data_IF_347693877452
#
_entry.id   IF_347693877452
#
_cell.length_a   1.000
_cell.length_b   1.000
_cell.length_c   1.000
_cell.angle_alpha   90.00
_cell.angle_beta   90.00
_cell.angle_gamma   90.00
#
_symmetry.space_group_name_H-M   'P 1'
#
loop_
_entity.id
_entity.type
_entity.pdbx_description
1 polymer ?
#
# COMPACT_ATOMS: atom_id res chain seq x y z
N UNK A 1 7.73 -6.86 8.79
CA UNK A 1 8.19 -6.38 7.40
C UNK A 1 9.16 -5.08 8.04
N UNK A 2 10.21 -5.06 7.08
CA UNK A 2 11.22 -3.97 7.04
C UNK A 2 11.04 -2.49 6.39
N UNK A 3 11.30 -1.47 6.52
CA UNK A 3 10.96 -0.38 5.99
C UNK A 3 12.32 0.56 5.34
N UNK A 4 12.26 -0.29 4.31
CA UNK A 4 13.38 0.17 3.38
C UNK A 4 13.60 1.48 1.86
N UNK A 5 11.94 2.06 2.47
CA UNK A 5 11.69 2.81 1.47
C UNK A 5 11.68 4.37 1.38
N UNK A 6 11.24 5.35 1.45
CA UNK A 6 11.03 6.64 1.69
C UNK A 6 10.14 7.04 3.33
N UNK A 7 10.35 8.35 3.41
CA UNK A 7 9.70 9.14 4.38
C UNK A 7 9.25 10.19 3.89
N UNK A 8 7.92 11.04 4.42
CA UNK A 8 7.54 12.03 4.68
C UNK A 8 7.43 12.78 6.18
N UNK A 9 7.57 13.81 5.86
CA UNK A 9 7.68 14.83 7.03
C UNK A 9 6.41 15.95 7.55
N UNK A 10 5.77 16.22 7.92
CA UNK A 10 4.80 17.15 8.22
C UNK A 10 5.17 17.98 10.05
N UNK A 11 6.11 19.62 9.58
CA UNK A 11 6.26 20.26 10.86
C UNK A 11 5.20 20.64 11.65
N UNK A 12 4.31 21.12 10.95
CA UNK A 12 3.11 21.19 11.81
C UNK A 12 1.67 20.42 12.81
N UNK A 13 2.65 18.85 12.65
CA UNK A 13 1.83 17.80 13.06
C UNK A 13 3.03 17.01 13.86
N UNK A 14 4.13 17.50 13.54
CA UNK A 14 5.43 16.72 13.99
C UNK A 14 5.52 15.11 14.01
N UNK A 15 4.69 14.71 12.45
CA UNK A 15 4.83 13.98 12.27
C UNK A 15 5.42 13.22 11.08
N UNK A 16 6.39 12.27 11.00
CA UNK A 16 6.58 10.91 10.19
C UNK A 16 5.86 10.03 9.68
N UNK A 17 5.80 9.98 8.08
CA UNK A 17 4.62 9.23 7.78
C UNK A 17 5.92 8.14 6.93
N UNK A 18 5.35 6.68 7.21
CA UNK A 18 6.17 5.52 6.21
C UNK A 18 5.69 4.26 6.20
N UNK A 19 5.96 3.50 5.24
CA UNK A 19 5.36 2.03 4.78
C UNK A 19 6.22 1.04 5.17
N UNK A 20 5.46 -0.11 5.62
CA UNK A 20 6.02 -1.11 6.30
C UNK A 20 5.91 -2.32 4.91
N UNK A 21 7.22 -2.78 4.91
CA UNK A 21 7.03 -4.13 3.91
C UNK A 21 6.53 -5.12 4.33
N UNK A 22 6.57 -6.49 3.33
CA UNK A 22 6.14 -7.81 3.69
C UNK A 22 6.35 -8.23 4.48
N UNK A 23 5.09 -9.39 5.05
CA UNK A 23 5.36 -10.29 6.05
C UNK A 23 6.16 -11.58 5.22
N UNK A 24 7.03 -12.34 6.32
CA UNK A 24 8.12 -13.38 5.92
C UNK A 24 7.74 -14.76 6.70
N UNK A 25 7.63 -15.77 5.74
CA UNK A 25 7.81 -15.60 4.31
C UNK A 25 6.99 -15.07 3.45
N UNK A 26 7.52 -15.92 2.36
CA UNK A 26 6.30 -15.30 1.34
C UNK A 26 5.16 -16.30 1.21
N UNK A 27 5.79 -17.65 1.42
CA UNK A 27 4.65 -18.72 1.88
C UNK A 27 3.62 -18.20 2.69
N UNK A 28 2.16 -17.85 1.94
CA UNK A 28 1.65 -17.29 3.30
C UNK A 28 0.75 -18.39 4.20
N UNK A 29 1.04 -19.90 3.87
CA UNK A 29 0.14 -21.03 4.42
C UNK A 29 0.47 -21.27 5.74
N UNK A 30 2.69 -20.75 5.72
CA UNK A 30 2.82 -21.17 6.90
C UNK A 30 2.78 -19.43 7.85
N UNK A 31 1.75 -18.40 7.56
CA UNK A 31 1.63 -17.45 8.62
C UNK A 31 0.12 -17.20 8.67
N UNK A 32 -0.44 -17.75 8.81
CA UNK A 32 -1.84 -17.67 8.85
C UNK A 32 -2.64 -16.25 9.97
N UNK A 33 -3.58 -15.57 9.57
CA UNK A 33 -3.69 -14.03 10.41
C UNK A 33 -3.49 -13.08 9.24
N UNK A 34 -3.79 -11.75 9.69
CA UNK A 34 -3.49 -10.84 8.86
C UNK A 34 -2.10 -10.24 8.94
N UNK A 35 -1.16 -10.92 9.94
CA UNK A 35 -0.14 -10.55 10.00
C UNK A 35 0.18 -9.14 10.42
N UNK A 36 -0.29 -8.16 11.09
CA UNK A 36 -0.44 -7.05 11.47
C UNK A 36 1.05 -6.80 12.07
N UNK A 37 1.99 -5.81 12.15
CA UNK A 37 1.56 -4.71 11.53
C UNK A 37 2.40 -4.46 9.90
N UNK A 38 2.70 -5.39 9.25
CA UNK A 38 3.35 -5.46 8.02
C UNK A 38 2.50 -4.84 6.78
N UNK A 39 2.79 -4.38 5.46
CA UNK A 39 1.88 -3.76 4.80
C UNK A 39 1.21 -2.58 5.37
N UNK A 40 1.68 -1.73 6.25
CA UNK A 40 1.02 -0.37 7.09
C UNK A 40 1.76 0.39 6.67
N UNK A 41 0.30 1.36 6.36
CA UNK A 41 0.98 3.04 6.50
C UNK A 41 0.84 3.56 7.93
N UNK A 42 2.14 4.56 7.94
CA UNK A 42 2.65 4.82 9.70
C UNK A 42 2.11 6.12 9.54
N UNK A 43 1.50 6.81 10.79
CA UNK A 43 2.05 8.16 10.92
C UNK A 43 2.49 7.95 12.49
N UNK A 44 3.68 8.48 12.23
CA UNK A 44 4.12 8.42 14.21
C UNK A 44 4.42 9.96 14.49
N UNK A 45 4.47 10.04 15.34
CA UNK A 45 5.46 11.28 16.59
C UNK A 45 6.94 10.96 16.29
N UNK A 46 7.54 12.18 15.86
CA UNK A 46 9.04 12.37 15.58
C UNK A 46 9.86 12.36 16.68
N UNK A 47 9.13 12.93 17.54
CA UNK A 47 10.10 12.46 19.44
C UNK A 47 9.91 11.28 19.57
N UNK A 48 8.65 11.03 20.14
CA UNK A 48 8.85 9.59 20.81
C UNK A 48 8.39 8.32 19.99
N UNK A 49 8.23 8.21 18.69
CA UNK A 49 8.57 7.74 17.66
C UNK A 49 7.18 6.49 17.88
N UNK A 50 5.70 6.79 18.37
CA UNK A 50 4.90 6.56 19.19
C UNK A 50 3.70 6.80 17.32
N UNK A 51 3.15 5.70 17.12
CA UNK A 51 1.95 5.67 16.45
C UNK A 51 0.72 6.19 16.89
N UNK A 52 0.62 7.57 15.78
CA UNK A 52 -0.44 8.26 16.13
C UNK A 52 -1.77 7.45 15.15
N UNK A 53 -1.70 7.10 14.30
CA UNK A 53 -2.41 6.03 13.30
C UNK A 53 -1.37 4.82 12.39
N UNK A 54 -2.39 4.06 12.12
CA UNK A 54 -1.37 3.00 11.54
C UNK A 54 -2.61 2.22 10.32
N UNK A 55 -3.12 2.19 9.38
CA UNK A 55 -3.43 2.19 8.03
C UNK A 55 -3.10 0.23 7.52
N UNK A 56 -3.39 -1.01 7.71
CA UNK A 56 -2.59 -1.73 6.76
C UNK A 56 -3.17 -2.09 5.14
N UNK A 57 -2.61 -1.59 4.49
CA UNK A 57 -3.12 -1.85 2.99
C UNK A 57 -3.31 -3.52 2.27
N UNK A 58 -2.33 -4.52 2.77
CA UNK A 58 -2.58 -5.91 2.66
C UNK A 58 -2.64 -6.79 3.87
N UNK A 59 -4.00 -7.18 4.11
CA UNK A 59 -3.70 -8.06 5.23
C UNK A 59 -3.38 -9.17 4.68
N UNK A 60 -2.33 -9.88 5.49
CA UNK A 60 -2.41 -11.25 4.93
C UNK A 60 -1.95 -11.37 3.23
N UNK A 61 -0.53 -10.80 3.33
CA UNK A 61 -0.59 -10.73 1.77
C UNK A 61 0.33 -11.83 1.50
N UNK A 62 0.28 -12.48 -0.06
CA UNK A 62 0.26 -13.55 -0.84
C UNK A 62 1.12 -13.42 -1.39
N UNK A 63 1.73 -11.78 -2.38
CA UNK A 63 2.00 -11.85 -3.55
C UNK A 63 3.54 -10.84 -3.19
N UNK A 64 4.08 -10.66 -2.10
CA UNK A 64 5.24 -9.50 -2.05
C UNK A 64 5.11 -8.43 -2.05
N UNK A 65 3.99 -7.38 -2.11
CA UNK A 65 3.33 -6.48 -2.69
C UNK A 65 3.99 -5.63 -1.29
N UNK A 66 5.33 -5.47 -1.09
CA UNK A 66 6.43 -4.72 0.40
C UNK A 66 5.79 -3.57 0.24
N UNK A 67 4.67 -3.15 0.95
CA UNK A 67 4.28 -1.28 0.99
C UNK A 67 4.90 -0.43 1.44
N UNK A 68 6.38 -0.25 0.92
CA UNK A 68 7.31 0.79 1.34
C UNK A 68 7.30 2.20 0.53
N UNK A 69 6.47 1.62 -0.46
CA UNK A 69 6.68 3.13 -1.44
C UNK A 69 6.55 4.09 -1.07
N UNK A 70 6.95 5.51 -1.53
CA UNK A 70 6.85 6.62 -1.33
C UNK A 70 5.49 7.44 -0.75
N UNK A 71 6.13 8.28 0.16
CA UNK A 71 4.61 9.06 1.19
C UNK A 71 4.45 10.85 0.18
N UNK A 72 3.28 10.51 -0.61
CA UNK A 72 3.38 12.28 -1.48
C UNK A 72 2.46 13.07 -0.30
N UNK A 73 2.70 14.08 0.21
CA UNK A 73 2.47 14.96 0.74
C UNK A 73 1.63 16.28 0.13
N UNK A 74 0.00 16.59 0.53
CA UNK A 74 -0.40 17.71 -0.19
C UNK A 74 -1.80 18.03 0.50
N UNK A 75 -2.75 19.43 0.10
CA UNK A 75 -3.25 19.73 0.30
C UNK A 75 -4.73 20.16 -0.67
N UNK A 76 -5.76 19.40 -0.25
CA UNK A 76 -6.51 19.62 -1.65
C UNK A 76 -8.05 19.73 -0.98
N UNK A 77 -9.00 20.03 -1.50
CA UNK A 77 -10.06 20.08 -1.28
C UNK A 77 -11.05 18.35 -1.86
N UNK A 78 -11.23 18.21 -0.14
CA UNK A 78 -12.19 16.70 -0.04
C UNK A 78 -13.67 17.14 0.38
N UNK A 79 -14.48 16.84 -0.55
CA UNK A 79 -15.75 17.13 0.19
C UNK A 79 -16.28 18.78 0.83
N UNK A 80 -15.56 19.27 -0.11
CA UNK A 80 -15.64 21.27 0.17
C UNK A 80 -15.07 21.55 0.90
N UNK A 81 -14.04 20.59 1.86
CA UNK A 81 -13.15 21.04 2.59
C UNK A 81 -12.05 20.78 2.74
N UNK A 82 -11.00 21.70 2.67
CA UNK A 82 -9.25 21.95 2.43
C UNK A 82 -8.66 20.72 3.69
N UNK A 83 -7.94 19.92 3.14
CA UNK A 83 -7.56 18.63 3.82
C UNK A 83 -6.54 18.31 3.92
N UNK A 84 -5.38 17.90 4.56
CA UNK A 84 -4.60 17.68 4.84
C UNK A 84 -4.30 16.19 4.22
N UNK A 85 -3.29 15.92 3.51
CA UNK A 85 -3.31 14.46 2.76
C UNK A 85 -1.80 14.25 2.30
N UNK A 86 -2.43 12.61 2.30
CA UNK A 86 -0.68 11.92 2.17
C UNK A 86 -0.96 10.99 0.99
N UNK A 87 -0.58 10.59 -0.15
CA UNK A 87 -1.29 10.11 -1.28
C UNK A 87 0.27 8.63 -1.80
N UNK A 88 -0.17 7.75 -1.81
CA UNK A 88 0.53 6.72 -2.20
C UNK A 88 0.65 6.27 -2.93
N UNK A 89 1.34 5.37 -3.93
CA UNK A 89 0.69 4.21 -4.81
C UNK A 89 1.74 3.47 -4.91
N UNK A 90 1.09 2.04 -3.95
CA UNK A 90 1.95 0.96 -3.45
C UNK A 90 1.88 -0.36 -4.62
N UNK A 91 3.11 -1.22 -4.16
CA UNK A 91 3.04 -2.12 -4.80
C UNK A 91 1.70 -2.67 -5.55
N UNK A 92 0.85 -3.01 -4.47
CA UNK A 92 0.04 -3.64 -5.15
C UNK A 92 -0.86 -2.87 -5.63
N UNK A 93 -0.83 -2.23 -6.88
CA UNK A 93 -1.45 -1.32 -8.05
C UNK A 93 -2.27 -0.48 -7.26
N UNK A 94 -2.88 -0.03 -6.46
CA UNK A 94 -3.64 0.47 -5.70
C UNK A 94 -2.63 1.98 -5.16
N UNK A 95 -3.80 3.05 -5.42
CA UNK A 95 -3.18 4.57 -5.12
C UNK A 95 -3.80 5.12 -3.87
N UNK A 96 -2.96 4.75 -2.60
CA UNK A 96 -4.33 5.21 -1.56
C UNK A 96 -3.87 6.68 -1.52
N UNK A 97 -4.70 7.09 -0.92
CA UNK A 97 -4.87 8.94 -0.51
C UNK A 97 -5.66 8.83 1.04
N UNK A 98 -4.87 9.21 2.09
CA UNK A 98 -5.12 9.57 3.26
C UNK A 98 -5.32 10.28 4.07
N UNK A 99 -6.12 10.94 5.05
CA UNK A 99 -6.04 12.24 5.90
C UNK A 99 -4.24 12.10 6.50
N UNK A 100 -3.74 13.19 6.34
CA UNK A 100 -2.09 12.77 7.39
C UNK A 100 -2.06 12.65 8.66
N UNK A 101 -3.61 13.65 9.26
CA UNK A 101 -3.31 14.14 10.10
C UNK A 101 -4.14 12.98 11.35
N UNK A 102 -4.97 12.10 11.04
CA UNK A 102 -5.74 10.81 11.71
C UNK A 102 -5.85 9.77 10.92
N UNK A 103 -5.16 9.68 9.80
CA UNK A 103 -5.19 8.21 8.88
C UNK A 103 -6.52 8.12 8.25
N UNK A 104 -7.13 9.01 8.02
CA UNK A 104 -9.00 8.09 7.66
C UNK A 104 -8.34 7.98 6.01
N UNK A 105 -9.61 6.96 5.59
CA UNK A 105 -9.12 6.60 4.49
C UNK A 105 -9.88 7.68 3.32
N UNK A 106 -9.52 8.50 2.43
CA UNK A 106 -10.40 9.14 1.34
C UNK A 106 -10.79 8.63 0.41
N UNK A 107 -9.54 7.86 0.00
CA UNK A 107 -9.53 7.57 -1.52
C UNK A 107 -8.45 6.13 -1.69
N UNK A 108 -9.11 5.06 -2.41
CA UNK A 108 -8.05 3.61 -2.79
C UNK A 108 -8.67 3.36 -4.04
N UNK A 109 -7.76 4.06 -5.05
CA UNK A 109 -7.91 3.31 -6.36
C UNK A 109 -7.15 2.78 -7.03
N UNK A 110 -7.79 1.63 -8.12
CA UNK A 110 -6.24 0.94 -9.14
C UNK A 110 -5.77 2.01 -9.94
N UNK A 111 -4.24 1.69 -9.79
CA UNK A 111 -3.44 2.63 -10.68
C UNK A 111 -3.64 2.32 -12.59
N UNK A 112 -4.00 1.03 -12.57
CA UNK A 112 -4.39 0.32 -13.69
C UNK A 112 -5.53 -0.59 -13.93
N UNK A 113 -6.45 -0.87 -14.76
CA UNK A 113 -7.82 -1.17 -14.28
C UNK A 113 -7.46 -2.70 -14.65
N UNK A 114 -5.99 -3.42 -15.13
CA UNK A 114 -5.80 -4.70 -14.95
C UNK A 114 -5.43 -5.44 -13.71
N UNK A 115 -5.04 -4.67 -12.57
CA UNK A 115 -5.27 -5.07 -11.07
C UNK A 115 -6.32 -6.42 -10.95
N UNK A 116 -6.36 -7.18 -10.61
CA UNK A 116 -7.34 -8.07 -10.05
C UNK A 116 -6.88 -8.92 -9.20
N UNK A 117 -6.25 -8.95 -8.32
CA UNK A 117 -5.97 -9.87 -7.09
C UNK A 117 -7.19 -8.88 -6.07
N UNK A 118 -7.54 -7.88 -6.23
CA UNK A 118 -8.62 -6.94 -5.45
C UNK A 118 -9.34 -6.45 -6.06
N UNK A 119 -10.76 -6.77 -5.96
CA UNK A 119 -12.58 -6.26 -6.99
C UNK A 119 -11.97 -4.53 -6.77
N UNK A 120 -11.69 -3.92 -5.78
CA UNK A 120 -12.23 -2.96 -4.75
C UNK A 120 -11.96 -3.10 -3.58
N UNK A 121 -11.34 -1.66 -3.25
CA UNK A 121 -10.92 -1.49 -0.97
C UNK A 121 -12.42 -1.26 -1.35
N UNK A 122 -13.51 -1.56 0.19
CA UNK A 122 -14.48 -0.82 0.47
C UNK A 122 -13.96 0.10 1.91
N UNK A 123 -14.36 1.42 1.54
CA UNK A 123 -14.10 2.53 1.84
C UNK A 123 -14.56 2.85 3.17
N UNK A 124 -15.92 1.97 3.29
CA UNK A 124 -16.17 1.76 4.75
C UNK A 124 -15.41 1.16 5.85
N UNK A 125 -14.94 -0.18 5.70
CA UNK A 125 -14.30 -1.04 6.31
C UNK A 125 -12.91 -0.48 6.51
N UNK A 126 -12.11 -0.05 4.60
CA UNK A 126 -11.31 -0.15 5.02
C UNK A 126 -10.45 -1.31 4.40
N UNK A 127 -11.29 -2.03 4.12
CA UNK A 127 -10.39 -3.21 3.46
C UNK A 127 -10.68 -3.43 2.15
N UNK A 128 -9.19 -4.61 1.64
CA UNK A 128 -9.08 -5.03 0.19
C UNK A 128 -10.19 -5.97 -0.04
N UNK A 129 -11.66 -5.99 -1.24
CA UNK A 129 -12.27 -7.02 -0.98
C UNK A 129 -11.37 -8.01 -1.90
N UNK A 130 -10.38 -8.98 -1.26
CA UNK A 130 -9.65 -10.00 -2.20
C UNK A 130 -10.43 -10.86 -3.80
N UNK A 131 -9.89 -11.37 -4.77
CA UNK A 131 -10.36 -12.34 -5.34
C UNK A 131 -9.64 -13.48 -5.07
N UNK A 132 -10.42 -14.37 -5.04
CA UNK A 132 -10.06 -15.78 -4.31
C UNK A 132 -9.33 -16.47 -6.07
N UNK A 133 -9.28 -16.04 -7.07
CA UNK A 133 -9.16 -16.49 -8.32
C UNK A 133 -7.53 -16.16 -8.26
N UNK A 134 -6.92 -15.26 -7.45
CA UNK A 134 -5.95 -14.66 -7.65
C UNK A 134 -5.09 -14.59 -6.91
N UNK A 135 -5.60 -15.36 -5.09
CA UNK A 135 -4.73 -15.85 -4.23
C UNK A 135 -3.60 -16.64 -4.50
N UNK A 136 -2.67 -16.87 -3.64
CA UNK A 136 -1.96 -18.12 -3.62
C UNK A 136 -1.93 -18.84 -2.52
N UNK A 137 -1.49 -20.27 -2.83
CA UNK A 137 -1.62 -21.30 -1.38
C UNK A 137 -0.57 -22.39 -1.63
N UNK A 138 -0.33 -22.95 -0.80
CA UNK A 138 0.76 -24.40 -0.73
C UNK A 138 -0.08 -25.46 -2.13
N UNK A 139 0.60 -26.03 -2.85
CA UNK A 139 0.17 -26.87 -4.17
C UNK A 139 -0.56 -26.64 -4.67
N UNK A 140 -0.58 -25.18 -5.44
CA UNK A 140 -1.35 -24.52 -5.61
C UNK A 140 -0.95 -23.31 -6.91
N UNK A 141 -0.58 -23.87 -8.86
CA UNK A 141 -0.07 -22.31 -9.19
C UNK A 141 -0.76 -21.72 -10.14
N UNK A 142 -0.76 -20.38 -8.94
CA UNK A 142 -1.84 -19.58 -9.09
C UNK A 142 -1.32 -18.74 -10.52
N UNK A 143 -2.66 -18.50 -11.38
CA UNK A 143 -1.65 -17.68 -13.37
C UNK A 143 -2.64 -16.75 -12.84
N UNK A 144 -1.48 -15.28 -14.01
CA UNK A 144 -2.23 -13.85 -14.33
C UNK A 144 -2.30 -12.90 -13.36
N UNK A 145 -1.69 -13.22 -12.07
CA UNK A 145 -2.07 -12.57 -10.98
C UNK A 145 -1.30 -10.95 -11.53
N UNK A 146 -1.84 -9.64 -11.49
CA UNK A 146 -1.60 -8.37 -11.92
C UNK A 146 -2.11 -7.92 -10.57
N UNK A 147 -1.00 -6.81 -9.55
CA UNK A 147 0.41 -7.36 -10.01
C UNK A 147 1.42 -7.79 -9.95
N UNK A 148 2.64 -8.06 -10.52
CA UNK A 148 3.74 -9.07 -10.18
C UNK A 148 4.23 -8.77 -8.91
N UNK A 149 4.96 -9.10 -7.99
CA UNK A 149 5.26 -9.10 -7.05
C UNK A 149 6.43 -7.62 -6.98
N UNK A 150 7.07 -7.65 -8.33
CA UNK A 150 7.92 -6.24 -8.48
C UNK A 150 6.61 -4.64 -8.09
N UNK A 151 5.29 -5.08 -7.95
CA UNK A 151 4.53 -4.61 -8.25
C UNK A 151 3.79 -3.46 -9.52
N UNK A 152 3.14 -2.73 -9.67
CA UNK A 152 2.86 -1.55 -10.36
C UNK A 152 3.37 -0.30 -10.47
N UNK A 153 4.10 -0.18 -8.84
CA UNK A 153 4.65 0.97 -8.49
C UNK A 153 5.76 -0.22 -7.52
N UNK A 154 7.15 0.84 -7.74
CA UNK A 154 7.95 0.12 -6.54
C UNK A 154 8.50 1.34 -6.06
N UNK A 155 10.16 1.36 -5.67
CA UNK A 155 10.83 2.18 -4.99
C UNK A 155 10.84 3.67 -5.55
N UNK A 156 10.31 4.09 -6.96
CA UNK A 156 10.25 5.28 -7.54
C UNK A 156 9.67 6.71 -6.26
N UNK A 157 10.89 7.48 -6.41
CA UNK A 157 9.74 8.98 -6.00
C UNK A 157 9.38 9.73 -6.98
N UNK A 158 8.07 10.02 -6.82
CA UNK A 158 7.28 10.19 -7.67
C UNK A 158 6.91 12.18 -7.68
N UNK A 159 6.34 12.74 -8.47
CA UNK A 159 5.72 13.98 -8.32
C UNK A 159 4.71 14.68 -7.95
N UNK A 160 4.55 15.75 -7.96
CA UNK A 160 3.30 16.56 -7.57
C UNK A 160 3.34 17.94 -8.23
N UNK A 161 2.74 18.35 -9.09
CA UNK A 161 2.33 20.01 -9.12
C UNK A 161 1.26 20.37 -8.34
N UNK A 162 1.27 21.31 -7.39
CA UNK A 162 0.63 22.40 -6.65
C UNK A 162 -0.65 22.89 -7.63
N UNK A 163 -0.61 23.36 -8.18
CA UNK A 163 -0.75 24.15 -9.35
C UNK A 163 -2.43 23.40 -10.44
N UNK A 164 -1.76 22.05 -10.65
CA UNK A 164 -2.50 21.32 -11.38
C UNK A 164 -3.47 20.47 -10.34
N UNK A 165 -2.76 20.53 -9.36
CA UNK A 165 -3.54 19.39 -8.82
C UNK A 165 -2.95 17.79 -9.05
N UNK A 166 -2.21 17.68 -9.64
CA UNK A 166 -1.89 15.80 -10.42
C UNK A 166 -0.36 15.60 -9.55
N UNK A 167 -0.55 14.30 -9.79
CA UNK A 167 0.53 13.29 -9.23
C UNK A 167 1.22 12.90 -10.78
N UNK A 168 2.48 12.27 -11.03
CA UNK A 168 3.33 11.97 -12.33
C UNK A 168 3.55 11.01 -11.57
N UNK A 169 3.02 9.63 -11.61
CA UNK A 169 3.68 8.57 -11.63
C UNK A 169 4.82 7.81 -12.67
N UNK A 170 5.55 6.85 -12.35
CA UNK A 170 5.89 6.28 -13.19
C UNK A 170 5.86 4.32 -12.76
N UNK A 171 4.62 3.79 -14.01
CA UNK A 171 4.22 2.54 -13.43
C UNK A 171 5.30 1.69 -14.09
N UNK A 172 5.41 0.43 -13.50
CA UNK A 172 5.66 -0.80 -13.79
C UNK A 172 3.98 -1.32 -14.65
N UNK A 173 3.78 -2.28 -15.26
CA UNK A 173 2.79 -3.43 -16.03
C UNK A 173 3.32 -4.53 -16.48
N UNK A 174 3.35 -5.38 -14.91
CA UNK A 174 4.15 -6.77 -14.99
C UNK A 174 3.17 -7.86 -14.46
N UNK A 175 2.94 -8.97 -14.52
CA UNK A 175 1.70 -9.56 -14.44
C UNK A 175 2.91 -10.77 -14.10
N UNK A 176 2.47 -11.85 -12.92
CA UNK A 176 3.59 -13.09 -12.38
C UNK A 176 2.47 -14.36 -12.32
N UNK A 177 2.93 -15.52 -12.62
CA UNK A 177 2.42 -16.75 -11.88
C UNK A 177 3.20 -17.22 -10.91
N UNK A 178 2.52 -17.71 -10.03
CA UNK A 178 3.29 -18.18 -8.41
C UNK A 178 2.94 -19.24 -8.06
N UNK A 179 3.51 -19.98 -7.61
CA UNK A 179 3.68 -21.47 -6.56
C UNK A 179 4.49 -20.95 -5.51
N UNK A 180 3.73 -20.86 -4.60
CA UNK A 180 4.55 -21.17 -2.75
C UNK A 180 5.34 -22.61 -2.74
N UNK A 181 6.54 -23.40 -2.56
CA UNK A 181 7.36 -23.97 -1.78
C UNK A 181 7.55 -24.18 -0.37
N UNK A 182 7.68 -25.31 0.12
CA UNK A 182 8.17 -25.26 1.33
C UNK A 182 9.46 -26.08 0.70
N UNK A 183 10.87 -25.81 1.13
CA UNK A 183 11.92 -26.45 1.26
C UNK A 183 11.88 -27.52 1.87
N UNK A 184 12.31 -28.91 1.53
CA UNK A 184 12.57 -30.01 2.66
C UNK A 184 13.07 -30.03 3.58
#
# INVERSE_FOLDING_TARGET
>A
GTNWGWYAFDSELNMIYYGSGNPAPWNETMRPGDNKWTMTIWGRDVDTGEAKFGYQKTPHDEWDYAGVNYMGLSEQMVDGKKTKLLTHPDRNGLVYTLNRENGTLVNAFKIDNTVNWVKHVDLKTGLPVRDPEYSTHMDHEAKGICPSAMGYHNQGIESYDPARKLFFMGINHICMDWEPFMLP
#
